data_IF_491360269712
#
_entry.id   IF_491360269712
#
_cell.length_a   1.000
_cell.length_b   1.000
_cell.length_c   1.000
_cell.angle_alpha   90.00
_cell.angle_beta   90.00
_cell.angle_gamma   90.00
#
_symmetry.space_group_name_H-M   'P 1'
#
loop_
_entity.id
_entity.type
_entity.pdbx_description
1 polymer ?
#
# COMPACT_ATOMS: atom_id res chain seq x y z
N UNK A 1 -52.38 10.58 29.08
CA UNK A 1 -51.54 10.61 27.88
C UNK A 1 -50.24 10.22 28.92
N UNK A 2 -49.89 9.19 28.20
CA UNK A 2 -48.58 8.66 28.75
C UNK A 2 -47.35 8.58 27.79
N UNK A 3 -46.59 9.43 27.66
CA UNK A 3 -45.32 9.45 26.47
C UNK A 3 -44.36 8.61 26.82
N UNK A 4 -44.01 7.23 26.16
CA UNK A 4 -43.20 6.45 25.64
C UNK A 4 -42.10 7.33 25.10
N UNK A 5 -40.79 7.59 26.50
CA UNK A 5 -39.78 7.85 26.05
C UNK A 5 -38.65 6.14 25.13
N UNK A 6 -38.80 6.14 23.96
CA UNK A 6 -38.04 5.38 23.11
C UNK A 6 -36.11 5.61 23.43
N UNK A 7 -35.80 4.85 24.19
CA UNK A 7 -34.37 4.95 23.93
C UNK A 7 -33.70 4.40 22.85
N UNK A 8 -33.43 5.01 21.60
CA UNK A 8 -32.73 4.30 20.88
C UNK A 8 -31.04 4.41 20.97
N UNK A 9 -30.80 2.63 21.12
CA UNK A 9 -29.61 2.59 21.09
C UNK A 9 -28.94 2.22 19.80
N UNK A 10 -28.22 3.68 19.37
CA UNK A 10 -27.92 3.59 18.02
C UNK A 10 -26.29 3.57 18.48
N UNK A 11 -25.48 2.58 17.89
CA UNK A 11 -24.09 2.08 17.51
C UNK A 11 -23.63 1.27 18.73
N UNK A 12 -24.42 0.44 19.31
CA UNK A 12 -23.98 -0.10 20.40
C UNK A 12 -22.64 -1.63 20.07
N UNK A 13 -22.58 -1.20 18.83
CA UNK A 13 -21.74 -2.53 18.20
C UNK A 13 -21.22 -2.21 17.06
N UNK A 14 -20.79 -1.12 16.86
CA UNK A 14 -19.94 -0.44 15.94
C UNK A 14 -18.36 -1.02 16.31
N UNK A 15 -17.95 -2.95 15.54
CA UNK A 15 -16.99 -3.37 15.70
C UNK A 15 -15.86 -3.12 14.54
N UNK A 16 -16.19 -1.56 13.92
CA UNK A 16 -15.22 -1.18 13.07
C UNK A 16 -14.16 -0.61 13.43
N UNK A 17 -12.96 -1.22 12.95
CA UNK A 17 -11.49 -0.78 14.00
C UNK A 17 -11.58 0.45 13.17
N UNK A 18 -11.72 1.52 13.99
CA UNK A 18 -11.13 2.90 13.65
C UNK A 18 -9.65 3.38 12.79
N UNK A 19 -9.96 3.07 11.85
CA UNK A 19 -8.58 4.05 10.71
C UNK A 19 -7.97 5.08 11.69
N UNK A 20 -6.94 5.17 12.24
CA UNK A 20 -5.63 5.76 12.69
C UNK A 20 -6.02 7.30 11.74
N UNK A 21 -6.11 8.32 12.55
CA UNK A 21 -5.69 9.56 11.59
C UNK A 21 -4.12 9.67 10.42
N UNK A 22 -3.26 9.37 11.15
CA UNK A 22 -2.10 9.64 10.80
C UNK A 22 -1.32 8.29 10.87
N UNK A 23 -0.09 7.88 9.92
CA UNK A 23 0.72 6.73 10.05
C UNK A 23 2.22 7.01 9.79
N UNK A 24 2.82 6.50 10.49
CA UNK A 24 4.64 6.80 10.01
C UNK A 24 5.10 6.26 9.13
N UNK A 25 5.81 7.31 8.16
CA UNK A 25 6.18 6.96 7.14
C UNK A 25 7.84 6.62 7.12
N UNK A 26 8.18 5.42 6.85
CA UNK A 26 9.56 5.18 7.16
C UNK A 26 10.78 5.29 5.85
N UNK A 27 10.40 6.32 4.97
CA UNK A 27 11.00 6.38 4.16
C UNK A 27 11.67 7.61 4.16
N UNK A 28 10.50 8.86 4.59
CA UNK A 28 11.10 10.16 5.29
C UNK A 28 10.91 10.61 6.46
N UNK A 29 11.08 9.41 7.59
CA UNK A 29 11.13 9.35 8.94
C UNK A 29 10.06 10.44 9.19
N UNK A 30 8.40 10.53 8.66
CA UNK A 30 7.40 11.72 9.28
C UNK A 30 6.48 10.77 9.35
N UNK A 31 5.55 11.28 10.25
CA UNK A 31 4.04 11.14 10.28
C UNK A 31 3.15 11.62 9.34
N UNK A 32 2.43 11.36 8.88
CA UNK A 32 1.52 11.76 7.64
C UNK A 32 0.08 11.46 7.63
N UNK A 33 -1.04 12.40 7.56
CA UNK A 33 -2.57 11.85 7.09
C UNK A 33 -2.41 10.62 6.49
N UNK A 34 -3.36 8.95 6.76
CA UNK A 34 -3.34 8.12 6.17
C UNK A 34 -3.65 8.63 4.62
N UNK A 35 -4.40 9.11 4.02
CA UNK A 35 -4.87 9.26 2.78
C UNK A 35 -3.13 9.84 2.12
N UNK A 36 -2.18 9.76 2.64
CA UNK A 36 -1.00 9.81 2.53
C UNK A 36 -0.47 8.45 1.83
N UNK A 37 -0.72 7.43 2.00
CA UNK A 37 -0.47 5.77 1.96
C UNK A 37 -1.38 5.15 0.80
N UNK A 38 -1.04 4.50 0.49
CA UNK A 38 -2.06 3.38 -0.52
C UNK A 38 -2.37 2.57 0.83
N UNK A 39 -3.98 2.16 -0.05
CA UNK A 39 -4.74 1.34 0.76
C UNK A 39 -4.09 -0.13 1.16
N UNK A 40 -2.84 -0.97 0.36
CA UNK A 40 -2.34 -1.47 0.66
C UNK A 40 -1.04 -1.46 2.13
N UNK A 41 -0.51 -0.09 2.23
CA UNK A 41 0.40 -0.08 3.33
C UNK A 41 -0.20 0.38 4.32
N UNK A 42 -1.74 1.59 4.41
CA UNK A 42 -2.99 1.45 5.30
C UNK A 42 -3.34 -0.53 5.68
N UNK A 43 -3.59 -1.14 4.96
CA UNK A 43 -4.01 -2.62 5.55
C UNK A 43 -2.98 -3.32 6.36
N UNK A 44 -1.73 -3.31 5.24
CA UNK A 44 -0.71 -3.38 6.49
C UNK A 44 -0.02 -3.19 7.71
N UNK A 45 -0.25 -1.24 7.98
CA UNK A 45 -0.14 -1.17 9.16
C UNK A 45 -1.01 -1.18 10.09
N UNK A 46 -2.64 -1.56 9.44
CA UNK A 46 -3.93 -2.43 10.33
C UNK A 46 -3.50 -3.67 11.27
N UNK A 47 -3.09 -4.51 9.94
CA UNK A 47 -2.44 -5.84 10.51
C UNK A 47 -1.54 -5.80 11.60
N UNK A 48 -1.41 -4.73 12.14
CA UNK A 48 -0.28 -5.38 13.34
C UNK A 48 -0.98 -4.36 14.62
N UNK A 49 -2.40 -3.87 14.34
CA UNK A 49 -2.63 -3.00 15.43
C UNK A 49 -3.78 -4.34 15.60
N UNK A 50 -4.77 -5.03 14.94
CA UNK A 50 -5.83 -5.64 15.21
C UNK A 50 -5.17 -7.14 15.35
N UNK A 51 -4.43 -7.77 15.63
CA UNK A 51 -3.95 -9.33 15.84
C UNK A 51 -5.22 -9.32 17.15
N UNK A 52 -6.54 -9.89 16.84
CA UNK A 52 -6.99 -10.11 18.59
C UNK A 52 -6.29 -11.65 18.89
N UNK A 53 -5.60 -12.42 17.93
CA UNK A 53 -5.19 -14.04 18.13
C UNK A 53 -3.78 -13.61 18.87
N UNK A 54 -3.10 -12.48 18.20
CA UNK A 54 -1.32 -12.88 18.77
C UNK A 54 -1.69 -12.47 20.47
N UNK A 55 -0.87 -13.30 20.76
CA UNK A 55 -0.31 -13.23 22.43
C UNK A 55 0.27 -12.08 22.31
N UNK A 56 -0.20 -10.89 23.12
CA UNK A 56 0.10 -9.79 23.61
C UNK A 56 1.65 -9.45 23.00
N UNK A 57 1.59 -8.84 21.58
CA UNK A 57 2.72 -8.37 20.73
C UNK A 57 3.44 -9.41 19.71
N UNK A 58 3.12 -9.65 19.89
CA UNK A 58 3.95 -11.24 18.68
C UNK A 58 3.79 -11.38 17.07
N UNK A 59 2.90 -9.99 16.69
CA UNK A 59 3.36 -9.80 15.51
C UNK A 59 4.74 -9.15 15.51
N UNK A 60 5.83 -10.07 15.22
CA UNK A 60 7.42 -9.27 15.70
C UNK A 60 7.93 -8.55 14.63
N UNK A 61 7.02 -8.76 12.92
CA UNK A 61 7.63 -7.39 11.96
C UNK A 61 6.42 -6.56 11.94
N UNK A 62 7.19 -5.32 12.74
CA UNK A 62 6.66 -4.55 12.46
C UNK A 62 6.69 -3.37 10.73
N UNK A 63 5.54 -3.81 10.59
CA UNK A 63 5.45 -3.58 9.12
C UNK A 63 5.99 -2.22 8.37
N UNK A 64 7.23 -1.59 7.94
CA UNK A 64 7.63 -0.69 7.47
C UNK A 64 6.87 -0.20 6.32
N UNK A 65 6.26 1.22 6.80
CA UNK A 65 5.02 1.38 6.36
C UNK A 65 6.37 2.85 4.98
N UNK A 66 4.91 3.03 4.34
CA UNK A 66 5.99 3.85 3.08
C UNK A 66 5.30 5.11 2.83
N UNK A 67 5.12 6.59 2.54
CA UNK A 67 4.21 6.91 1.81
C UNK A 67 4.10 7.07 0.56
N UNK A 68 2.87 7.42 -0.27
CA UNK A 68 2.92 7.06 -1.94
C UNK A 68 4.60 8.07 -1.98
N UNK A 69 4.77 9.34 -1.67
CA UNK A 69 5.80 9.77 -2.64
C UNK A 69 7.24 8.53 -2.36
N UNK A 70 7.37 7.86 -1.06
CA UNK A 70 8.30 7.59 -0.74
C UNK A 70 8.44 6.41 -1.76
N UNK A 71 6.99 5.80 -1.35
CA UNK A 71 7.19 4.33 -2.48
C UNK A 71 7.33 4.13 -3.88
N UNK A 72 8.49 3.47 -4.01
CA UNK A 72 9.08 3.20 -5.31
C UNK A 72 8.25 3.27 -6.36
N UNK A 73 8.06 4.01 -7.31
CA UNK A 73 6.89 3.67 -8.53
C UNK A 73 7.70 2.55 -9.53
N UNK A 74 6.43 1.71 -9.58
CA UNK A 74 7.34 0.71 -11.02
C UNK A 74 7.13 1.13 -12.27
N UNK A 75 8.29 1.38 -12.45
CA UNK A 75 8.61 1.09 -13.93
C UNK A 75 7.48 0.21 -15.28
N UNK A 76 6.56 0.98 -15.68
CA UNK A 76 5.48 0.79 -16.68
C UNK A 76 6.30 0.96 -18.04
N UNK A 77 7.41 1.04 -18.52
CA UNK A 77 8.28 1.09 -19.95
C UNK A 77 10.01 0.84 -19.88
N UNK A 78 10.47 0.31 -20.70
CA UNK A 78 11.81 0.46 -21.01
C UNK A 78 12.24 0.94 -22.25
N UNK A 79 13.24 1.60 -22.58
CA UNK A 79 13.73 1.99 -23.74
C UNK A 79 14.42 0.73 -24.34
N UNK A 80 14.60 0.41 -25.55
CA UNK A 80 15.38 -0.30 -26.16
C UNK A 80 16.64 -0.05 -26.56
N UNK A 81 17.86 -0.89 -26.10
CA UNK A 81 19.10 -0.32 -26.47
C UNK A 81 19.58 -0.30 -27.98
N UNK A 82 18.85 -1.18 -28.92
CA UNK A 82 19.25 -0.87 -30.12
C UNK A 82 18.15 -0.58 -31.39
N UNK A 83 17.00 -0.06 -30.67
CA UNK A 83 16.06 0.58 -31.68
C UNK A 83 15.69 1.62 -30.84
N UNK A 84 16.65 2.08 -29.44
CA UNK A 84 15.71 3.36 -29.10
C UNK A 84 14.37 4.14 -28.42
N UNK A 85 13.84 3.02 -29.06
CA UNK A 85 12.25 3.32 -28.62
C UNK A 85 11.53 2.98 -27.04
N UNK A 86 11.26 3.76 -26.47
CA UNK A 86 10.76 3.88 -25.21
C UNK A 86 8.93 3.07 -25.17
N UNK A 87 8.67 1.55 -24.95
CA UNK A 87 7.71 0.56 -24.88
C UNK A 87 7.47 -0.11 -23.32
N UNK A 88 6.36 -0.58 -23.80
CA UNK A 88 5.57 -0.85 -22.31
C UNK A 88 6.33 -2.26 -22.07
N UNK A 89 6.14 -2.91 -20.44
CA UNK A 89 6.63 -4.02 -20.50
C UNK A 89 6.29 -5.19 -21.21
N UNK A 90 5.21 -5.02 -21.97
CA UNK A 90 4.89 -6.60 -22.50
C UNK A 90 5.62 -6.63 -23.55
N UNK A 91 6.45 -5.87 -23.76
CA UNK A 91 7.12 -5.63 -25.32
C UNK A 91 8.37 -6.61 -25.17
N UNK A 92 9.22 -6.64 -23.85
CA UNK A 92 10.44 -6.85 -23.08
C UNK A 92 10.03 -8.43 -22.58
N UNK A 93 11.12 -9.28 -22.86
CA UNK A 93 11.34 -10.64 -21.65
C UNK A 93 11.10 -10.14 -19.73
N UNK A 94 10.49 -10.68 -19.73
CA UNK A 94 10.61 -10.79 -17.74
C UNK A 94 11.93 -10.91 -17.04
N UNK A 95 12.51 -11.57 -17.59
CA UNK A 95 14.07 -11.14 -17.55
C UNK A 95 15.00 -9.95 -17.36
N UNK A 96 14.50 -9.21 -18.57
CA UNK A 96 15.11 -7.80 -19.06
C UNK A 96 14.69 -6.67 -18.30
N UNK A 97 13.78 -7.23 -17.42
CA UNK A 97 12.66 -6.30 -16.91
C UNK A 97 13.47 -5.45 -15.21
N UNK A 98 14.53 -6.18 -14.30
CA UNK A 98 15.20 -5.88 -14.18
C UNK A 98 16.34 -5.15 -14.47
N UNK A 99 16.81 -5.18 -15.33
CA UNK A 99 18.49 -4.59 -15.50
C UNK A 99 17.79 -3.45 -17.24
N UNK A 100 17.17 -2.89 -17.25
CA UNK A 100 16.52 -1.68 -17.84
C UNK A 100 17.38 -1.25 -19.26
N UNK A 101 18.90 -0.89 -18.78
CA UNK A 101 20.20 -0.44 -19.26
C UNK A 101 19.78 -1.33 -20.17
N UNK A 102 20.01 -2.37 -20.42
CA UNK A 102 20.13 -3.31 -21.23
C UNK A 102 19.08 -4.16 -22.06
N UNK A 103 18.39 -3.90 -21.81
CA UNK A 103 16.96 -4.43 -22.27
C UNK A 103 16.66 -4.09 -24.19
N UNK A 104 16.26 -5.21 -24.47
CA UNK A 104 16.17 -5.61 -25.98
C UNK A 104 14.93 -6.10 -26.09
N UNK A 105 14.09 -5.25 -27.31
CA UNK A 105 12.48 -5.60 -27.43
C UNK A 105 12.46 -6.90 -28.15
N UNK A 106 11.52 -7.49 -27.91
CA UNK A 106 10.91 -8.71 -28.29
C UNK A 106 10.55 -8.80 -29.79
N UNK A 107 10.51 -8.05 -30.44
CA UNK A 107 9.83 -7.59 -32.00
C UNK A 107 11.32 -7.68 -32.54
N UNK A 108 11.14 -8.99 -33.13
CA UNK A 108 11.42 -9.34 -34.02
C UNK A 108 11.72 -8.38 -35.38
N UNK A 109 12.96 -8.41 -36.03
CA UNK A 109 13.33 -7.28 -37.13
C UNK A 109 12.20 -8.08 -38.37
#
# INVERSE_FOLDING_TARGET
>A
MSSSKTHSAQNANSQEPKLPSVLFCYGCEKEKPIHSFSKTQITKAMSNIHNRYAPKGRTTKRHHTTCKQCTPQQNTSLTCMVCTKTMPLDKFAKAQRKNAEKARCIASY
#
